data_IF_764416230747
#
_entry.id   IF_764416230747
#
_cell.length_a   1.000
_cell.length_b   1.000
_cell.length_c   1.000
_cell.angle_alpha   90.00
_cell.angle_beta   90.00
_cell.angle_gamma   90.00
#
_symmetry.space_group_name_H-M   'P 1'
#
loop_
_entity.id
_entity.type
_entity.pdbx_description
1 polymer ?
#
# COMPACT_ATOMS: atom_id res chain seq x y z
N UNK A 1 0.62 -0.14 19.63
CA UNK A 1 1.86 0.83 19.98
C UNK A 1 2.53 1.38 18.97
N UNK A 2 3.12 1.30 17.62
CA UNK A 2 3.32 1.99 17.07
C UNK A 2 2.33 3.20 16.18
N UNK A 3 1.24 2.45 16.75
CA UNK A 3 0.40 4.73 16.30
C UNK A 3 1.07 5.63 17.79
N UNK A 4 0.67 4.55 18.89
CA UNK A 4 0.89 5.66 20.75
C UNK A 4 2.70 6.49 19.92
N UNK A 5 3.23 5.82 19.47
CA UNK A 5 4.96 6.62 19.36
C UNK A 5 4.37 7.85 18.34
N UNK A 6 3.60 7.21 17.19
CA UNK A 6 3.72 8.18 15.95
C UNK A 6 2.97 9.63 16.60
N UNK A 7 2.05 9.36 17.77
CA UNK A 7 1.30 10.59 18.10
C UNK A 7 2.12 11.58 18.97
N UNK A 8 3.33 11.26 19.23
CA UNK A 8 4.45 11.71 19.85
C UNK A 8 5.18 12.74 19.17
N UNK A 9 5.64 12.39 17.98
CA UNK A 9 6.04 13.22 16.84
C UNK A 9 5.56 14.25 16.46
N UNK A 10 5.98 15.37 16.29
CA UNK A 10 4.84 16.45 15.52
C UNK A 10 5.23 16.33 14.22
N UNK A 11 6.32 15.62 13.61
CA UNK A 11 6.20 15.19 12.15
C UNK A 11 5.10 14.16 11.86
N UNK A 12 5.12 13.48 12.60
CA UNK A 12 3.84 11.98 12.70
C UNK A 12 2.34 12.57 12.84
N UNK A 13 2.84 13.18 13.74
CA UNK A 13 0.94 14.19 13.67
C UNK A 13 0.67 15.43 12.75
N UNK A 14 1.76 15.71 11.97
CA UNK A 14 1.21 15.95 10.60
C UNK A 14 1.19 15.80 9.64
N UNK A 15 2.00 14.59 9.49
CA UNK A 15 1.66 13.61 8.28
C UNK A 15 0.33 12.73 8.62
N UNK A 16 -0.56 12.68 9.79
CA UNK A 16 -1.82 12.17 9.82
C UNK A 16 -2.74 12.97 9.56
N UNK A 17 -2.72 14.14 9.53
CA UNK A 17 -3.65 15.23 9.83
C UNK A 17 -3.38 15.51 7.81
N UNK A 18 -2.54 15.48 7.04
CA UNK A 18 -2.50 15.60 5.95
C UNK A 18 -3.50 14.76 5.50
N UNK A 19 -2.62 12.99 5.87
CA UNK A 19 -3.44 11.92 5.44
C UNK A 19 -5.02 12.24 5.54
N UNK A 20 -5.41 12.39 6.67
CA UNK A 20 -6.78 12.40 6.74
C UNK A 20 -7.47 13.68 6.04
N UNK A 21 -6.92 14.78 5.48
CA UNK A 21 -7.43 15.72 4.51
C UNK A 21 -7.22 15.05 3.41
N UNK A 22 -6.75 13.98 2.45
CA UNK A 22 -6.59 13.49 1.36
C UNK A 22 -7.53 12.36 1.11
N UNK A 23 -7.43 11.91 1.93
CA UNK A 23 -8.71 10.77 2.60
C UNK A 23 -10.05 11.06 1.84
N UNK A 24 -10.00 12.59 1.69
CA UNK A 24 -11.89 13.38 1.66
C UNK A 24 -11.56 14.19 0.45
N UNK A 25 -10.46 13.71 -0.41
CA UNK A 25 -11.08 14.38 -1.53
C UNK A 25 -11.75 13.39 -2.24
N UNK A 26 -12.70 14.58 -3.43
CA UNK A 26 -12.48 15.80 -3.16
C UNK A 26 -12.89 16.93 -2.91
N UNK A 27 -14.31 16.20 -1.43
CA UNK A 27 -15.18 17.05 -1.22
C UNK A 27 -14.49 18.06 0.15
N UNK A 28 -13.31 17.17 0.56
CA UNK A 28 -12.71 18.40 1.74
C UNK A 28 -13.23 17.31 3.13
N UNK A 29 -12.22 17.87 4.50
CA UNK A 29 -12.71 16.98 5.61
C UNK A 29 -12.88 18.12 6.31
N UNK A 30 -13.98 18.41 6.96
CA UNK A 30 -14.15 19.06 8.54
C UNK A 30 -12.99 19.02 9.19
N UNK A 31 -12.81 19.64 10.53
CA UNK A 31 -11.91 19.30 11.43
C UNK A 31 -12.24 18.24 12.33
N UNK A 32 -13.59 17.86 12.46
CA UNK A 32 -13.94 16.89 13.16
C UNK A 32 -13.73 15.44 12.43
N UNK A 33 -14.05 15.83 11.35
CA UNK A 33 -13.52 14.13 10.70
C UNK A 33 -11.60 13.99 10.86
N UNK A 34 -11.39 15.06 10.26
CA UNK A 34 -9.51 15.13 10.40
C UNK A 34 -9.21 14.24 11.98
N UNK A 35 -9.88 15.01 12.82
CA UNK A 35 -9.27 14.97 14.37
C UNK A 35 -9.36 13.10 14.51
N UNK A 36 -11.19 12.50 14.31
CA UNK A 36 -11.02 11.35 14.38
C UNK A 36 -10.26 10.07 13.70
N UNK A 37 -10.06 10.53 12.36
CA UNK A 37 -9.20 9.70 11.28
C UNK A 37 -7.62 9.78 11.91
N UNK A 38 -7.28 11.04 12.15
CA UNK A 38 -5.82 11.24 12.81
C UNK A 38 -5.40 10.84 14.36
N UNK A 39 -7.04 10.29 15.17
CA UNK A 39 -6.76 10.29 16.30
C UNK A 39 -6.30 11.33 17.47
N UNK A 40 -6.27 12.41 16.59
CA UNK A 40 -6.21 13.43 17.37
C UNK A 40 -7.17 14.73 18.16
N UNK A 41 -6.57 14.90 19.27
CA UNK A 41 -7.82 16.24 19.55
C UNK A 41 -8.32 17.26 18.80
N UNK A 42 -9.35 17.72 18.79
CA UNK A 42 -10.04 18.96 17.83
C UNK A 42 -9.56 19.96 18.00
N UNK A 43 -8.57 20.66 19.30
CA UNK A 43 -8.09 21.43 19.39
C UNK A 43 -6.33 21.65 18.59
N UNK A 44 -5.92 20.71 18.71
CA UNK A 44 -4.72 20.17 18.11
C UNK A 44 -5.02 20.04 16.75
N UNK A 45 -5.67 19.73 16.04
CA UNK A 45 -5.91 19.22 14.33
C UNK A 45 -6.10 20.86 13.82
N UNK A 46 -6.83 21.70 14.39
CA UNK A 46 -7.49 23.19 13.84
C UNK A 46 -6.11 23.82 14.36
N UNK A 47 -5.45 23.74 14.97
CA UNK A 47 -4.17 24.59 15.10
C UNK A 47 -2.92 24.41 13.92
N UNK A 48 -2.75 23.04 13.55
CA UNK A 48 -2.03 22.22 12.63
C UNK A 48 -2.66 22.48 10.87
N UNK A 49 -3.96 22.50 11.12
CA UNK A 49 -4.64 22.60 9.71
C UNK A 49 -4.31 24.47 9.20
N UNK A 50 -4.39 25.16 9.98
CA UNK A 50 -4.04 26.61 10.26
C UNK A 50 -2.96 26.98 10.01
N UNK A 51 -1.66 26.21 10.75
CA UNK A 51 -0.50 26.52 9.95
C UNK A 51 -0.21 25.79 8.36
N UNK A 52 -0.53 24.70 8.63
CA UNK A 52 -0.29 24.17 7.30
C UNK A 52 -1.05 25.03 6.23
N UNK A 53 -2.06 25.80 5.93
CA UNK A 53 -2.58 26.68 5.44
C UNK A 53 -1.83 27.90 5.29
N UNK A 54 -1.68 28.12 6.28
CA UNK A 54 -0.45 29.43 6.40
C UNK A 54 0.73 29.07 5.20
N UNK A 55 1.14 27.80 4.55
CA UNK A 55 2.57 27.35 3.94
C UNK A 55 1.93 27.12 2.94
N UNK A 56 0.31 26.48 2.54
CA UNK A 56 -0.08 26.75 0.98
C UNK A 56 -0.54 25.15 1.22
N UNK A 57 0.32 24.36 2.10
CA UNK A 57 0.26 22.75 2.30
C UNK A 57 -2.08 22.23 2.34
N UNK A 58 -2.75 22.71 2.87
CA UNK A 58 -4.03 22.71 2.84
C UNK A 58 -4.79 24.37 2.67
N UNK A 59 -5.56 24.12 2.07
CA UNK A 59 -6.83 25.06 1.64
C UNK A 59 -7.87 24.57 1.96
N UNK A 60 -8.60 25.79 2.64
CA UNK A 60 -9.88 26.03 3.35
C UNK A 60 -10.87 27.02 2.38
N UNK A 61 -11.60 25.44 1.88
CA UNK A 61 -13.05 25.79 1.05
C UNK A 61 -13.67 26.73 1.21
N UNK A 62 -14.45 26.98 0.47
CA UNK A 62 -15.79 28.26 1.19
C UNK A 62 -16.36 27.40 1.54
N UNK A 63 -17.00 26.67 1.73
CA UNK A 63 -17.88 25.36 2.77
C UNK A 63 -17.02 25.55 4.02
N UNK A 64 -15.93 26.00 4.06
CA UNK A 64 -15.37 25.48 5.54
C UNK A 64 -14.70 24.48 5.95
N UNK A 65 -14.63 23.55 4.81
CA UNK A 65 -13.78 22.49 4.96
C UNK A 65 -12.34 22.72 4.51
N UNK A 66 -11.43 21.61 4.95
CA UNK A 66 -10.07 21.55 4.58
C UNK A 66 -9.87 20.65 3.52
N UNK A 67 -9.31 21.13 2.30
CA UNK A 67 -8.62 20.24 1.01
C UNK A 67 -7.00 20.61 0.92
N UNK A 68 -6.59 19.09 0.41
CA UNK A 68 -4.56 19.64 0.05
C UNK A 68 -4.75 20.97 -0.87
N UNK A 69 -3.69 21.54 -0.20
CA UNK A 69 -3.21 22.87 -1.03
C UNK A 69 -2.39 22.52 -2.21
N UNK A 70 -2.10 24.11 -2.93
CA UNK A 70 -1.41 23.47 -4.46
C UNK A 70 0.22 23.55 -3.79
N UNK A 71 0.94 23.82 -2.78
CA UNK A 71 2.23 23.14 -2.26
C UNK A 71 2.55 22.09 -1.90
N UNK A 72 1.06 21.23 -1.47
CA UNK A 72 1.22 19.72 -1.71
C UNK A 72 1.36 19.13 -3.11
N UNK A 73 0.45 19.86 -3.73
CA UNK A 73 0.58 18.94 -5.35
C UNK A 73 2.25 19.25 -6.34
N UNK A 74 2.60 20.98 -5.53
CA UNK A 74 3.81 20.90 -6.23
C UNK A 74 5.15 20.21 -5.67
N UNK A 75 4.71 19.85 -4.40
CA UNK A 75 6.01 19.08 -4.46
C UNK A 75 6.14 17.57 -4.53
N UNK A 76 4.97 16.78 -4.75
CA UNK A 76 4.44 15.89 -5.26
C UNK A 76 4.19 16.13 -6.77
N UNK A 77 4.68 16.73 -7.81
CA UNK A 77 5.00 16.93 -8.86
C UNK A 77 6.19 16.82 -9.14
N UNK A 78 7.67 17.49 -8.26
CA UNK A 78 8.50 17.41 -8.18
C UNK A 78 9.03 16.30 -7.92
N UNK A 79 8.71 15.57 -6.71
CA UNK A 79 9.09 14.41 -6.97
C UNK A 79 8.31 12.73 -7.85
N UNK A 80 7.29 12.94 -8.33
CA UNK A 80 7.16 12.41 -9.74
C UNK A 80 8.29 12.01 -10.26
N UNK A 81 9.14 12.77 -10.79
CA UNK A 81 9.61 12.29 -11.70
C UNK A 81 10.60 11.05 -11.51
N UNK A 82 10.95 11.33 -9.67
CA UNK A 82 12.09 10.10 -8.78
C UNK A 82 11.05 9.05 -8.62
N UNK A 83 9.19 8.86 -8.79
CA UNK A 83 7.86 7.72 -8.43
C UNK A 83 8.16 7.55 -9.72
N UNK A 84 8.10 7.82 -10.90
CA UNK A 84 7.50 7.44 -12.07
C UNK A 84 7.62 6.49 -12.71
N UNK A 85 7.52 5.15 -11.88
CA UNK A 85 6.97 3.90 -12.18
C UNK A 85 5.48 3.53 -12.43
N UNK A 86 4.35 4.43 -11.63
CA UNK A 86 3.33 4.63 -11.48
C UNK A 86 2.75 4.60 -13.58
N UNK A 87 3.44 5.79 -14.36
CA UNK A 87 3.77 5.76 -15.60
C UNK A 87 3.73 4.53 -16.29
N UNK A 88 5.12 4.10 -15.92
CA UNK A 88 5.38 2.72 -16.60
C UNK A 88 4.89 1.39 -16.04
N UNK A 89 4.10 1.67 -15.25
CA UNK A 89 2.88 0.21 -14.88
C UNK A 89 1.39 0.40 -14.80
N UNK A 90 1.33 1.06 -15.84
CA UNK A 90 -0.18 2.05 -15.96
C UNK A 90 -0.68 0.69 -17.08
N UNK A 91 -0.27 0.68 -17.93
CA UNK A 91 -0.56 -0.14 -19.71
C UNK A 91 -0.61 -1.80 -18.59
N UNK A 92 0.55 -2.14 -18.27
CA UNK A 92 0.85 -3.32 -17.17
C UNK A 92 -0.38 -4.07 -16.26
N UNK A 93 -0.87 -2.72 -15.37
CA UNK A 93 -1.76 -2.53 -14.21
C UNK A 93 -3.43 -3.56 -15.52
N UNK A 94 -3.48 -1.94 -16.16
CA UNK A 94 -4.21 -2.47 -17.55
C UNK A 94 -4.70 -3.74 -17.79
N UNK A 95 -3.65 -4.37 -18.81
CA UNK A 95 -3.75 -5.71 -19.05
C UNK A 95 -3.77 -6.80 -17.96
N UNK A 96 -2.99 -6.48 -16.91
CA UNK A 96 -3.61 -7.71 -15.71
C UNK A 96 -4.92 -7.71 -15.44
N UNK A 97 -5.39 -6.25 -15.04
CA UNK A 97 -6.94 -6.43 -14.82
C UNK A 97 -7.96 -6.81 -16.21
N UNK A 98 -7.71 -6.53 -16.98
CA UNK A 98 -8.47 -6.47 -18.24
C UNK A 98 -8.11 -8.30 -18.00
N UNK A 99 -7.11 -9.06 -18.33
CA UNK A 99 -6.41 -10.83 -18.35
C UNK A 99 -7.22 -11.51 -17.60
N UNK A 100 -7.12 -11.07 -16.33
CA UNK A 100 -7.32 -11.61 -15.11
C UNK A 100 -8.95 -11.63 -14.68
N UNK A 101 -9.36 -10.09 -14.65
CA UNK A 101 -11.00 -10.05 -14.28
C UNK A 101 -10.57 -9.50 -13.12
N UNK A 102 -9.32 -9.72 -12.16
CA UNK A 102 -9.08 -9.18 -10.73
C UNK A 102 -8.63 -7.83 -10.69
N UNK A 103 -8.87 -7.52 -9.77
CA UNK A 103 -8.47 -5.64 -9.64
C UNK A 103 -6.85 -5.89 -9.73
N UNK A 104 -5.83 -4.80 -9.85
CA UNK A 104 -4.85 -5.33 -10.10
C UNK A 104 -4.28 -4.26 -9.17
N UNK A 105 -3.04 -4.02 -8.89
CA UNK A 105 -2.06 -3.01 -7.80
C UNK A 105 -0.95 -2.63 -7.57
N UNK A 106 -0.66 -1.52 -7.58
CA UNK A 106 0.98 -1.31 -7.43
C UNK A 106 1.32 -1.05 -6.31
N UNK A 107 2.26 -1.43 -5.77
CA UNK A 107 2.39 -1.17 -4.22
C UNK A 107 4.00 -0.77 -4.44
N UNK A 108 4.60 0.52 -3.16
CA UNK A 108 5.83 0.67 -3.27
C UNK A 108 6.60 0.11 -1.62
N UNK A 109 7.17 -0.35 -1.47
CA UNK A 109 7.82 -0.45 -0.37
C UNK A 109 8.78 0.97 0.16
N UNK A 110 8.37 1.13 1.54
CA UNK A 110 8.82 2.51 2.56
C UNK A 110 9.27 2.22 4.22
N UNK A 111 10.53 1.92 3.80
CA UNK A 111 10.78 1.05 4.83
C UNK A 111 10.59 -0.57 5.55
N UNK A 112 9.50 -0.19 6.69
CA UNK A 112 9.21 -2.03 6.87
C UNK A 112 7.26 -2.17 6.64
N UNK A 113 7.05 -1.15 5.65
CA UNK A 113 5.58 -1.15 5.16
C UNK A 113 5.69 -1.25 3.78
N UNK A 114 4.20 -1.21 2.83
CA UNK A 114 4.22 -1.15 1.40
C UNK A 114 2.99 0.12 1.66
N UNK A 115 2.94 0.97 0.34
CA UNK A 115 2.13 2.15 -0.12
C UNK A 115 1.13 1.52 -1.29
N UNK A 116 -0.06 1.16 -1.26
CA UNK A 116 -0.39 1.22 -2.52
C UNK A 116 -0.12 2.42 -3.46
N UNK A 117 0.40 2.65 -4.46
CA UNK A 117 0.00 3.87 -5.47
C UNK A 117 -0.06 3.76 -6.46
N UNK A 118 -0.64 2.71 -6.87
CA UNK A 118 -1.47 2.75 -8.31
C UNK A 118 -2.74 1.32 -8.40
N UNK A 119 -4.17 1.61 -9.17
CA UNK A 119 -4.68 0.70 -8.98
C UNK A 119 -5.53 0.41 -10.26
N UNK A 120 -5.52 -0.54 -10.99
CA UNK A 120 -6.59 -0.70 -12.07
C UNK A 120 -8.15 -1.99 -11.54
N UNK A 121 -9.11 -1.27 -11.73
CA UNK A 121 -10.04 -2.29 -10.95
C UNK A 121 -10.32 -3.52 -12.57
N UNK A 122 -10.87 -4.88 -11.81
CA UNK A 122 -10.89 -5.88 -12.41
C UNK A 122 -12.47 -5.89 -13.08
N UNK A 123 -12.81 -6.49 -14.10
CA UNK A 123 -14.15 -6.85 -14.69
C UNK A 123 -15.06 -7.54 -14.17
N UNK A 124 -14.86 -8.45 -12.86
CA UNK A 124 -15.35 -9.16 -12.19
C UNK A 124 -16.32 -8.09 -11.11
N UNK A 125 -17.74 -8.37 -11.32
CA UNK A 125 -18.19 -7.82 -10.66
C UNK A 125 -18.28 -7.92 -8.54
N UNK A 126 -17.93 -9.10 -8.41
CA UNK A 126 -17.71 -9.10 -7.25
C UNK A 126 -15.84 -8.61 -6.67
N UNK A 127 -16.14 -7.54 -6.14
CA UNK A 127 -14.09 -7.39 -5.81
C UNK A 127 -14.08 -7.01 -3.98
N UNK A 128 -12.71 -7.20 -3.60
CA UNK A 128 -12.51 -7.04 -2.93
C UNK A 128 -11.97 -5.01 -2.68
N UNK A 129 -12.59 -4.70 -1.84
CA UNK A 129 -12.11 -3.72 -1.13
C UNK A 129 -11.14 -3.29 -0.16
N UNK A 130 -10.54 -4.55 0.25
CA UNK A 130 -9.47 -4.38 1.23
C UNK A 130 -8.15 -3.36 1.05
N UNK A 131 -8.01 -3.29 -0.40
CA UNK A 131 -6.35 -2.57 -1.00
C UNK A 131 -7.06 -1.20 -1.95
N UNK A 132 -6.63 -0.49 -1.66
CA UNK A 132 -6.78 0.48 -2.54
C UNK A 132 -5.81 1.94 -2.18
N UNK A 133 -5.49 2.86 -3.10
CA UNK A 133 -4.49 3.87 -3.08
C UNK A 133 -4.15 4.46 -1.90
N UNK A 134 -3.30 4.67 -1.60
CA UNK A 134 -2.63 5.51 -0.08
C UNK A 134 -3.07 4.82 1.19
N UNK A 135 -3.52 3.00 0.77
CA UNK A 135 -3.05 2.29 1.93
C UNK A 135 -1.72 1.74 2.13
N UNK A 136 -1.76 1.55 3.57
CA UNK A 136 -0.43 1.30 4.17
C UNK A 136 -0.59 -0.01 5.21
N UNK A 137 0.36 -0.77 4.72
CA UNK A 137 0.41 -1.92 5.42
C UNK A 137 1.91 -2.48 5.92
N UNK A 138 2.41 -3.07 7.02
CA UNK A 138 3.67 -3.68 7.56
C UNK A 138 3.90 -4.89 6.52
N UNK A 139 4.96 -4.88 6.46
CA UNK A 139 5.52 -6.24 5.42
C UNK A 139 5.31 -7.52 5.93
N UNK A 140 4.83 -8.40 5.29
CA UNK A 140 4.36 -9.53 5.45
C UNK A 140 2.93 -9.75 5.78
N UNK A 141 2.24 -8.71 5.74
CA UNK A 141 0.74 -8.44 6.22
C UNK A 141 -0.58 -8.75 5.12
N UNK A 142 0.32 -8.05 3.91
CA UNK A 142 -0.76 -8.21 2.39
C UNK A 142 0.22 -9.03 1.81
N UNK A 143 -0.32 -9.62 0.63
CA UNK A 143 0.37 -10.08 -0.36
C UNK A 143 1.47 -9.55 -1.10
N UNK A 144 1.70 -8.19 -1.22
CA UNK A 144 2.39 -6.71 -1.99
C UNK A 144 3.84 -6.90 -0.68
N UNK A 145 3.35 -6.91 0.56
CA UNK A 145 4.46 -6.86 1.38
C UNK A 145 5.07 -8.39 1.98
N UNK A 146 4.80 -9.28 1.86
CA UNK A 146 4.88 -10.50 1.99
C UNK A 146 5.82 -10.74 0.81
N UNK A 147 5.66 -10.67 -0.49
CA UNK A 147 6.37 -11.05 -1.43
C UNK A 147 8.15 -10.17 -1.62
N UNK A 148 7.62 -8.83 -0.96
CA UNK A 148 8.97 -7.60 -1.12
C UNK A 148 10.00 -7.92 0.02
N UNK A 149 9.11 -8.60 1.52
CA UNK A 149 9.85 -9.34 2.59
C UNK A 149 10.26 -10.48 2.44
N UNK A 150 10.35 -11.29 1.21
CA UNK A 150 10.66 -12.74 0.94
C UNK A 150 11.62 -12.49 0.37
N UNK A 151 11.98 -11.29 -1.08
CA UNK A 151 13.38 -10.97 -1.76
C UNK A 151 14.30 -10.23 -0.84
N UNK A 152 14.13 -9.78 0.47
CA UNK A 152 15.13 -8.88 1.46
C UNK A 152 15.84 -9.43 2.15
N UNK A 153 17.38 -9.15 1.87
CA UNK A 153 18.15 -10.08 2.52
C UNK A 153 18.33 -10.32 3.98
N UNK A 154 18.77 -11.82 4.12
CA UNK A 154 18.52 -12.97 4.65
C UNK A 154 18.37 -11.81 6.26
N UNK A 155 19.67 -11.02 6.20
CA UNK A 155 19.83 -10.52 7.92
C UNK A 155 18.80 -9.17 8.33
N UNK A 156 17.99 -8.65 7.06
CA UNK A 156 17.02 -7.59 6.71
C UNK A 156 15.87 -8.13 7.39
N UNK A 157 15.51 -9.68 6.91
CA UNK A 157 13.90 -10.29 6.81
C UNK A 157 14.24 -10.88 8.61
N UNK A 158 15.29 -11.29 8.72
CA UNK A 158 15.45 -11.46 10.58
C UNK A 158 15.10 -10.48 11.44
N UNK A 159 15.83 -9.68 11.35
CA UNK A 159 15.66 -8.04 12.05
C UNK A 159 14.90 -7.74 11.56
N UNK A 160 13.73 -7.78 11.03
CA UNK A 160 12.42 -6.64 10.51
C UNK A 160 11.30 -8.04 11.45
N UNK A 161 11.52 -9.49 11.23
CA UNK A 161 10.47 -10.01 11.77
C UNK A 161 10.58 -9.72 13.54
N UNK A 162 11.97 -10.34 14.06
CA UNK A 162 12.55 -10.16 15.63
C UNK A 162 11.24 -8.79 16.06
N UNK A 163 11.94 -7.25 15.18
CA UNK A 163 10.96 -6.02 16.12
C UNK A 163 9.78 -6.15 15.35
N UNK A 164 9.19 -6.66 14.55
CA UNK A 164 7.67 -6.34 13.97
C UNK A 164 6.80 -6.21 14.77
N UNK A 165 6.04 -5.62 15.47
CA UNK A 165 4.56 -5.60 15.97
C UNK A 165 3.76 -5.97 15.35
N UNK A 166 3.44 -6.65 14.77
CA UNK A 166 2.09 -7.57 14.23
C UNK A 166 0.79 -8.48 14.70
N UNK A 167 0.95 -8.30 16.21
CA UNK A 167 -0.16 -9.04 16.75
C UNK A 167 -1.35 -8.33 16.78
N UNK A 168 -1.35 -7.20 16.05
CA UNK A 168 -2.86 -6.52 16.01
C UNK A 168 -3.31 -7.09 14.78
N UNK A 169 -2.91 -7.43 13.93
CA UNK A 169 -3.29 -8.03 12.86
C UNK A 169 -3.50 -9.75 12.84
N UNK A 170 -3.66 -10.15 13.78
CA UNK A 170 -3.83 -11.53 14.25
C UNK A 170 -3.10 -12.55 14.54
N UNK A 171 -3.27 -13.49 14.96
CA UNK A 171 -2.02 -14.82 14.79
C UNK A 171 -1.38 -14.98 13.72
N UNK A 172 -2.08 -15.56 12.49
CA UNK A 172 -2.16 -15.69 11.32
C UNK A 172 -0.60 -14.60 10.50
N UNK A 173 -0.82 -13.60 11.17
CA UNK A 173 0.79 -12.74 11.19
C UNK A 173 1.52 -12.83 12.22
N UNK A 174 1.65 -14.00 12.86
CA UNK A 174 2.65 -13.81 14.12
C UNK A 174 3.77 -14.47 13.19
N UNK A 175 5.39 -13.43 13.72
CA UNK A 175 6.35 -13.96 12.98
C UNK A 175 6.90 -15.26 12.44
N UNK A 176 6.39 -16.19 12.96
CA UNK A 176 6.34 -17.95 12.32
C UNK A 176 5.72 -17.89 11.61
N UNK A 177 4.45 -17.45 11.60
CA UNK A 177 3.64 -17.90 10.54
C UNK A 177 3.85 -16.88 8.68
N UNK A 178 4.44 -15.85 9.01
CA UNK A 178 5.15 -14.95 7.49
C UNK A 178 6.37 -15.62 7.66
N UNK A 179 7.56 -16.16 8.36
CA UNK A 179 8.76 -16.86 8.02
C UNK A 179 8.19 -18.35 7.21
N UNK A 180 7.23 -18.83 7.57
CA UNK A 180 6.53 -20.05 6.73
C UNK A 180 6.52 -19.88 5.08
N UNK A 181 5.36 -18.89 5.34
CA UNK A 181 5.25 -18.23 4.17
C UNK A 181 5.95 -17.46 3.50
N UNK A 182 6.87 -16.80 3.94
CA UNK A 182 7.99 -16.48 2.98
C UNK A 182 8.86 -17.50 2.18
N UNK A 183 8.86 -18.84 2.79
CA UNK A 183 9.92 -19.93 2.36
C UNK A 183 8.89 -20.39 1.32
N UNK A 184 7.51 -20.68 1.04
CA UNK A 184 6.69 -20.73 0.18
C UNK A 184 6.56 -19.66 -1.14
N UNK A 185 6.90 -18.51 -0.91
CA UNK A 185 7.02 -17.24 -2.04
C UNK A 185 8.20 -17.33 -2.74
N UNK A 186 9.82 -17.53 -1.50
CA UNK A 186 10.80 -18.14 -2.60
C UNK A 186 10.65 -19.39 -3.43
N UNK A 187 9.90 -20.59 -2.89
CA UNK A 187 9.73 -21.61 -4.21
C UNK A 187 8.95 -21.49 -5.04
N UNK A 188 7.93 -20.69 -4.94
CA UNK A 188 6.88 -20.41 -6.02
C UNK A 188 6.89 -19.18 -6.79
N UNK A 189 7.69 -18.03 -6.39
CA UNK A 189 8.12 -16.82 -7.06
C UNK A 189 7.14 -15.74 -7.09
N UNK A 190 5.62 -16.00 -6.45
CA UNK A 190 4.83 -15.55 -5.92
C UNK A 190 4.23 -15.67 -4.77
N UNK A 191 3.47 -14.33 -3.53
CA UNK A 191 2.69 -14.65 -2.46
C UNK A 191 1.35 -14.72 -2.50
N UNK A 192 0.81 -15.52 -1.60
CA UNK A 192 -0.54 -15.62 -1.60
C UNK A 192 -1.35 -15.27 -0.28
N UNK A 193 -1.73 -14.54 -0.57
CA UNK A 193 -2.51 -14.49 1.01
C UNK A 193 -4.32 -14.87 0.93
N UNK A 194 -4.45 -15.96 1.66
CA UNK A 194 -5.75 -16.89 1.39
C UNK A 194 -6.67 -16.22 2.45
N UNK A 195 -7.36 -14.96 2.74
CA UNK A 195 -8.20 -14.76 3.23
C UNK A 195 -7.31 -13.79 4.66
N UNK A 196 -6.34 -14.08 5.10
CA UNK A 196 -5.89 -13.25 6.13
C UNK A 196 -6.30 -11.98 7.01
N UNK A 197 -6.42 -11.14 5.81
CA UNK A 197 -6.61 -9.86 6.17
C UNK A 197 -8.60 -9.50 6.25
N UNK A 198 -8.88 -10.31 5.30
CA UNK A 198 -10.44 -9.78 5.56
C UNK A 198 -11.10 -11.47 4.43
N UNK A 199 -11.91 -12.17 5.52
CA UNK A 199 -12.16 -13.17 4.67
C UNK A 199 -13.15 -13.24 3.61
N UNK A 200 -12.71 -14.51 2.77
CA UNK A 200 -13.15 -14.32 1.32
C UNK A 200 -12.52 -13.41 0.77
N UNK A 201 -11.61 -12.26 1.31
CA UNK A 201 -10.78 -11.60 0.04
C UNK A 201 -9.60 -12.46 -0.22
N UNK A 202 -9.47 -12.64 -1.31
CA UNK A 202 -7.49 -13.46 -1.57
C UNK A 202 -7.27 -12.40 -2.52
N UNK A 203 -5.69 -12.39 -2.32
CA UNK A 203 -4.43 -11.91 -2.97
C UNK A 203 -3.04 -12.67 -3.28
N UNK A 204 -2.58 -12.29 -4.45
CA UNK A 204 -1.32 -12.33 -5.22
C UNK A 204 -0.80 -11.41 -4.79
N UNK A 205 0.77 -11.42 -4.78
CA UNK A 205 1.74 -10.76 -4.97
C UNK A 205 3.43 -10.79 -5.71
N UNK A 206 3.40 -10.01 -6.62
CA UNK A 206 5.01 -10.77 -7.41
C UNK A 206 5.87 -9.06 -6.96
N UNK A 207 7.28 -9.68 -6.57
CA UNK A 207 8.27 -8.39 -6.55
C UNK A 207 8.52 -7.69 -7.77
N UNK A 208 8.85 -6.65 -7.82
CA UNK A 208 9.42 -5.74 -8.51
C UNK A 208 10.55 -4.83 -8.57
N UNK A 209 11.68 -4.75 -9.02
CA UNK A 209 12.72 -4.42 -8.31
C UNK A 209 13.57 -3.60 -8.84
N UNK A 210 14.08 -2.80 -8.48
CA UNK A 210 14.87 -1.62 -8.82
C UNK A 210 16.10 -1.86 -9.64
N UNK A 211 16.77 -0.65 -10.11
CA UNK A 211 18.35 -0.57 -10.57
C UNK A 211 19.26 -1.26 -9.99
N UNK A 212 19.40 -1.86 -8.52
CA UNK A 212 20.17 -2.29 -7.56
C UNK A 212 19.72 -3.51 -7.38
N UNK A 213 18.62 -4.22 -8.01
CA UNK A 213 18.17 -5.25 -7.47
C UNK A 213 17.07 -5.54 -6.46
N UNK A 214 17.16 -4.37 -5.52
CA UNK A 214 16.53 -4.78 -4.68
C UNK A 214 14.91 -4.62 -5.12
N UNK A 215 14.21 -5.44 -3.66
CA UNK A 215 12.44 -5.58 -3.96
C UNK A 215 11.98 -4.00 -4.04
N UNK A 216 11.49 -3.17 -4.55
CA UNK A 216 11.18 -1.76 -3.80
C UNK A 216 9.87 -1.46 -4.29
N UNK A 217 9.22 -2.71 -5.55
CA UNK A 217 7.84 -2.72 -5.37
C UNK A 217 6.72 -3.76 -5.40
N UNK A 218 5.46 -4.27 -5.68
CA UNK A 218 5.35 -5.58 -5.70
C UNK A 218 4.11 -4.83 -6.80
N UNK A 219 3.78 -5.89 -7.77
CA UNK A 219 2.48 -5.74 -8.26
C UNK A 219 1.37 -7.24 -7.21
N UNK A 220 0.26 -6.50 -7.30
CA UNK A 220 -0.72 -7.83 -6.54
C UNK A 220 -2.03 -7.51 -7.34
N UNK A 221 -2.76 -9.01 -7.40
CA UNK A 221 -3.93 -9.01 -8.26
C UNK A 221 -4.97 -9.54 -6.72
N UNK A 222 -5.95 -8.68 -6.60
CA UNK A 222 -7.00 -8.95 -5.25
C UNK A 222 -8.14 -9.32 -6.08
N UNK A 223 -8.97 -10.10 -5.40
CA UNK A 223 -10.72 -10.70 -5.63
C UNK A 223 -11.08 -11.85 -4.54
N UNK A 224 -12.33 -12.34 -5.07
CA UNK A 224 -12.22 -13.55 -4.03
C UNK A 224 -12.13 -14.43 -3.91
N UNK A 225 -12.59 -15.36 -3.15
CA UNK A 225 -12.10 -16.13 -2.37
C UNK A 225 -12.10 -17.57 -4.16
N UNK A 226 -13.79 -18.04 -4.37
CA UNK A 226 -13.57 -18.46 -5.18
C UNK A 226 -13.36 -18.33 -6.87
N UNK A 227 -12.17 -17.30 -6.60
CA UNK A 227 -11.72 -16.95 -7.88
C UNK A 227 -10.35 -17.32 -8.14
N UNK A 228 -9.57 -17.93 -6.90
CA UNK A 228 -8.22 -18.21 -6.48
C UNK A 228 -8.43 -19.78 -5.99
N UNK A 229 -9.09 -20.72 -6.95
CA UNK A 229 -9.14 -21.96 -6.50
C UNK A 229 -7.71 -22.18 -7.32
N UNK A 230 -7.73 -23.76 -6.64
CA UNK A 230 -6.11 -24.61 -6.93
C UNK A 230 -5.33 -24.69 -7.97
N UNK A 231 -6.50 -24.52 -9.09
CA UNK A 231 -6.57 -24.66 -10.90
C UNK A 231 -6.18 -22.83 -10.95
N UNK A 232 -6.47 -22.14 -10.69
CA UNK A 232 -6.52 -21.30 -11.25
C UNK A 232 -5.43 -19.66 -10.84
N UNK A 233 -5.30 -20.45 -9.70
CA UNK A 233 -4.35 -19.83 -8.68
C UNK A 233 -2.63 -20.29 -9.66
N UNK A 234 -2.17 -20.69 -9.88
CA UNK A 234 -1.01 -21.08 -10.44
C UNK A 234 -0.95 -20.44 -11.96
N UNK A 235 -2.13 -20.18 -12.92
CA UNK A 235 -2.01 -19.05 -13.70
C UNK A 235 -2.25 -17.91 -13.41
N UNK A 236 -2.64 -17.21 -12.11
CA UNK A 236 -2.99 -16.36 -12.26
C UNK A 236 -1.16 -15.49 -11.54
N UNK A 237 -0.84 -16.14 -10.84
CA UNK A 237 0.69 -16.31 -10.49
C UNK A 237 1.70 -16.01 -11.87
N UNK A 238 1.59 -17.29 -12.72
CA UNK A 238 2.17 -17.37 -13.71
C UNK A 238 2.01 -15.71 -14.59
N UNK A 239 0.79 -14.99 -14.80
CA UNK A 239 0.85 -14.14 -15.19
C UNK A 239 1.55 -12.69 -14.58
N UNK A 240 1.24 -13.18 -13.28
CA UNK A 240 1.61 -11.65 -12.44
C UNK A 240 3.25 -11.51 -12.36
N UNK A 241 3.77 -12.77 -12.29
CA UNK A 241 5.03 -12.82 -12.45
C UNK A 241 5.76 -12.25 -14.15
N UNK A 242 5.12 -12.79 -14.72
CA UNK A 242 5.41 -12.02 -16.20
C UNK A 242 4.99 -10.73 -15.90
N UNK A 243 4.34 -10.09 -15.78
CA UNK A 243 4.32 -8.18 -15.34
C UNK A 243 5.15 -7.88 -14.52
N UNK A 244 5.38 -8.49 -13.26
CA UNK A 244 6.23 -8.29 -12.28
C UNK A 244 7.89 -7.61 -13.27
N UNK A 245 8.23 -8.59 -13.74
CA UNK A 245 9.90 -9.25 -14.62
C UNK A 245 9.65 -8.06 -16.15
N UNK A 246 8.56 -7.96 -16.67
CA UNK A 246 8.05 -7.18 -17.76
C UNK A 246 8.16 -5.37 -17.01
N UNK A 247 7.72 -5.44 -15.83
CA UNK A 247 7.79 -3.77 -15.32
C UNK A 247 9.17 -3.59 -14.88
N UNK A 248 10.31 -4.39 -14.16
CA UNK A 248 10.96 -4.49 -13.36
C UNK A 248 12.10 -4.15 -14.82
N UNK A 249 12.39 -4.93 -15.80
CA UNK A 249 12.86 -4.94 -16.90
C UNK A 249 13.20 -3.00 -17.83
N UNK A 250 11.71 -2.81 -17.37
CA UNK A 250 11.35 -0.82 -18.06
C UNK A 250 12.12 -0.57 -17.12
N UNK A 251 12.70 -1.01 -15.83
CA UNK A 251 13.41 0.25 -14.61
C UNK A 251 14.62 0.43 -14.85
N UNK A 252 14.91 -0.77 -15.51
CA UNK A 252 16.80 -0.99 -15.46
C UNK A 252 17.04 -0.23 -16.85
#
# INVERSE_FOLDING_TARGET
MVMAEAARSVIARVAAVMRAVGDHEPDGASTTDIARTAGLARPTVHRMVTALAAEGFVDRHESGRWALGPETFLLGSMAAERYDITSSAGDILRDLARTTGESAFLSARRGDETVCIASEEGSFPLRSHVLHVGLRMPLGVASAGLVILAHLPERERVEYLDRAELAGWGERHAPREIAERVEQVLVQGYSVNPGLLVEGSWGLGAAVFDRRDAPAWALSLTGVAGRFDDVRRPVLGEQLLRAAHALTSRLR
#
